data_IF_689049289061
#
_entry.id   IF_689049289061
#
_cell.length_a   1.000
_cell.length_b   1.000
_cell.length_c   1.000
_cell.angle_alpha   90.00
_cell.angle_beta   90.00
_cell.angle_gamma   90.00
#
_symmetry.space_group_name_H-M   'P 1'
#
loop_
_entity.id
_entity.type
_entity.pdbx_description
1 polymer ?
#
# COMPACT_ATOMS: atom_id res chain seq x y z
N UNK A 1 -24.07 1.82 9.90
CA UNK A 1 -22.60 1.72 9.06
C UNK A 1 -21.55 0.27 9.49
N UNK A 2 -21.36 -0.67 9.17
CA UNK A 2 -20.69 -1.75 9.49
C UNK A 2 -19.21 -1.26 8.71
N UNK A 3 -18.42 -0.85 9.69
CA UNK A 3 -17.44 -1.22 8.95
C UNK A 3 -16.65 -2.84 9.21
N UNK A 4 -16.39 -3.09 7.79
CA UNK A 4 -15.58 -4.58 7.62
C UNK A 4 -13.79 -4.40 7.67
N UNK A 5 -13.42 -4.85 8.19
CA UNK A 5 -11.87 -4.63 8.27
C UNK A 5 -11.58 -6.40 8.28
N UNK A 6 -10.43 -6.06 7.10
CA UNK A 6 -9.97 -7.67 6.70
C UNK A 6 -8.57 -7.50 7.16
N UNK A 7 -7.96 -8.12 8.27
CA UNK A 7 -6.66 -8.60 8.07
C UNK A 7 -6.10 -10.50 7.90
N UNK A 8 -4.61 -9.90 7.01
CA UNK A 8 -4.35 -11.01 6.19
C UNK A 8 -2.95 -11.07 6.62
N UNK A 9 -2.31 -12.51 7.15
CA UNK A 9 -0.69 -12.53 7.61
C UNK A 9 -0.12 -13.35 6.28
N UNK A 10 0.73 -13.13 5.73
CA UNK A 10 1.52 -13.83 4.51
C UNK A 10 0.88 -14.86 4.22
N UNK A 11 -1.04 -14.19 3.48
CA UNK A 11 -1.82 -15.26 3.08
C UNK A 11 -1.78 -16.02 1.58
N UNK A 12 -0.28 -15.73 0.86
CA UNK A 12 -0.32 -16.54 -0.28
C UNK A 12 1.07 -16.94 -0.26
N UNK A 13 1.80 -17.16 0.94
CA UNK A 13 3.25 -17.65 1.07
C UNK A 13 3.68 -18.95 0.94
N UNK A 14 2.81 -19.79 1.26
CA UNK A 14 2.75 -21.36 0.92
C UNK A 14 2.22 -22.10 -0.60
N UNK A 15 2.03 -20.75 -1.08
CA UNK A 15 0.94 -21.11 -2.22
C UNK A 15 1.94 -21.30 -4.22
N UNK A 16 1.47 -22.13 -4.88
CA UNK A 16 2.28 -22.14 -6.04
C UNK A 16 1.86 -21.31 -6.57
N UNK A 17 2.88 -20.56 -7.41
CA UNK A 17 2.29 -19.61 -8.32
C UNK A 17 1.03 -19.43 -9.23
N UNK A 18 0.84 -20.01 -9.65
CA UNK A 18 -1.01 -20.39 -10.26
C UNK A 18 -1.86 -20.10 -9.47
N UNK A 19 -2.01 -20.78 -8.54
CA UNK A 19 -3.07 -20.72 -7.41
C UNK A 19 -2.59 -19.54 -6.62
N UNK A 20 -1.70 -18.61 -6.54
CA UNK A 20 -1.53 -17.47 -5.95
C UNK A 20 -2.22 -16.67 -6.67
N UNK A 21 -1.27 -16.43 -8.22
CA UNK A 21 -2.14 -15.50 -9.10
C UNK A 21 -3.91 -15.18 -8.88
N UNK A 22 -4.26 -16.71 -9.04
CA UNK A 22 -5.56 -16.41 -9.06
C UNK A 22 -6.26 -16.54 -7.81
N UNK A 23 -5.80 -16.72 -6.40
CA UNK A 23 -6.34 -16.35 -5.14
C UNK A 23 -6.23 -14.57 -4.72
N UNK A 24 -4.96 -14.08 -5.11
CA UNK A 24 -5.08 -12.99 -5.26
C UNK A 24 -6.15 -11.90 -6.23
N UNK A 25 -6.17 -12.30 -7.57
CA UNK A 25 -7.39 -11.64 -8.14
C UNK A 25 -8.52 -11.86 -7.75
N UNK A 26 -8.73 -13.04 -7.17
CA UNK A 26 -10.27 -13.00 -6.45
C UNK A 26 -10.13 -12.21 -4.74
N UNK A 27 -8.81 -12.00 -4.21
CA UNK A 27 -8.90 -10.99 -3.21
C UNK A 27 -9.61 -9.76 -3.58
N UNK A 28 -8.76 -9.30 -4.63
CA UNK A 28 -8.71 -7.86 -5.53
C UNK A 28 -10.82 -7.41 -5.51
N UNK A 29 -11.17 -8.48 -6.07
CA UNK A 29 -13.02 -9.07 -6.34
C UNK A 29 -13.25 -8.54 -5.16
N UNK A 30 -13.02 -9.41 -4.16
CA UNK A 30 -14.08 -9.62 -3.13
C UNK A 30 -14.09 -8.00 -2.65
N UNK A 31 -12.59 -7.18 -1.90
CA UNK A 31 -12.17 -6.46 -1.93
C UNK A 31 -13.16 -5.25 -2.32
N UNK A 32 -12.84 -5.07 -3.53
CA UNK A 32 -13.53 -4.33 -4.68
C UNK A 32 -15.37 -3.91 -4.33
N UNK A 33 -16.05 -5.24 -4.53
CA UNK A 33 -17.62 -5.52 -4.76
C UNK A 33 -18.16 -5.49 -3.01
N UNK A 34 -17.18 -5.42 -2.24
CA UNK A 34 -18.19 -5.82 -0.40
C UNK A 34 -17.49 -4.06 0.06
N UNK A 35 -16.37 -3.34 -0.14
CA UNK A 35 -15.65 -1.86 0.47
C UNK A 35 -15.62 -2.40 1.25
N UNK A 36 -14.33 -3.28 1.85
CA UNK A 36 -13.95 -3.87 3.01
C UNK A 36 -12.56 -3.16 2.68
N UNK A 37 -12.11 -3.06 3.90
CA UNK A 37 -10.79 -2.17 3.79
C UNK A 37 -9.72 -3.76 4.30
N UNK A 38 -8.78 -4.03 3.26
CA UNK A 38 -8.04 -4.94 3.51
C UNK A 38 -6.47 -4.27 4.02
N UNK A 39 -6.01 -4.72 5.33
CA UNK A 39 -4.66 -4.95 5.47
C UNK A 39 -3.93 -6.43 6.02
N UNK A 40 -2.60 -6.39 5.06
CA UNK A 40 -2.62 -7.51 4.43
C UNK A 40 -0.28 -7.31 5.12
N UNK A 41 -0.40 -8.28 5.64
CA UNK A 41 1.36 -8.08 5.70
C UNK A 41 1.88 -8.65 4.68
N UNK A 42 2.98 -8.59 4.32
CA UNK A 42 3.57 -9.57 3.01
C UNK A 42 5.08 -9.21 2.93
N UNK A 43 6.15 -9.84 2.74
CA UNK A 43 7.54 -9.71 2.09
C UNK A 43 7.57 -9.97 0.73
N UNK A 44 6.79 -10.07 -0.01
CA UNK A 44 6.57 -10.03 -1.58
C UNK A 44 5.94 -8.93 -1.87
N UNK A 45 7.32 -8.22 -2.76
CA UNK A 45 7.07 -6.79 -2.96
C UNK A 45 6.13 -6.75 -4.34
N UNK A 46 6.05 -8.07 -5.03
CA UNK A 46 5.30 -7.72 -6.51
C UNK A 46 3.70 -7.93 -6.25
N UNK A 47 3.72 -8.78 -4.49
CA UNK A 47 1.94 -9.17 -4.01
C UNK A 47 1.85 -7.44 -3.13
N UNK A 48 2.90 -6.47 -2.82
CA UNK A 48 2.42 -5.70 -1.81
C UNK A 48 2.31 -4.33 -3.29
N UNK A 49 2.46 -4.55 -4.02
CA UNK A 49 2.20 -3.21 -5.14
C UNK A 49 0.98 -3.92 -6.26
N UNK A 50 0.98 -4.71 -5.88
CA UNK A 50 -0.05 -5.28 -7.06
C UNK A 50 -1.50 -4.84 -6.39
N UNK A 51 -1.41 -5.35 -4.98
CA UNK A 51 -2.95 -5.47 -4.26
C UNK A 51 -3.48 -4.56 -3.49
N UNK A 52 -2.34 -3.15 -3.06
CA UNK A 52 -2.43 -2.10 -2.05
C UNK A 52 -2.53 -0.85 -2.47
N UNK A 53 -3.66 -0.17 -2.50
CA UNK A 53 -3.41 1.49 -2.08
C UNK A 53 -2.45 2.13 -1.86
N UNK A 54 -1.63 1.51 -0.95
CA UNK A 54 -0.51 2.10 0.08
C UNK A 54 -0.28 0.91 0.80
N UNK A 55 1.19 1.12 0.71
CA UNK A 55 2.22 0.34 1.38
C UNK A 55 2.92 1.05 3.12
N UNK A 56 2.67 0.34 3.37
CA UNK A 56 3.94 0.68 4.85
C UNK A 56 4.60 0.04 5.46
N UNK A 57 6.02 0.66 5.17
CA UNK A 57 7.20 -0.21 5.09
C UNK A 57 7.43 -0.15 6.55
N UNK A 58 8.15 -1.42 7.18
CA UNK A 58 8.57 -0.93 8.37
C UNK A 58 9.99 -1.36 8.49
N UNK A 59 10.27 -0.75 9.70
CA UNK A 59 12.12 -0.58 9.95
C UNK A 59 12.35 -1.70 10.37
N UNK A 60 13.86 -2.10 10.16
CA UNK A 60 14.12 -3.29 11.22
C UNK A 60 14.51 -2.95 12.65
N UNK A 61 14.66 -4.47 13.06
CA UNK A 61 15.53 -4.37 14.85
C UNK A 61 13.94 -4.36 15.85
N UNK A 62 14.18 -4.59 17.01
CA UNK A 62 13.62 -5.08 17.93
C UNK A 62 12.57 -3.91 18.19
N UNK A 63 12.66 -3.00 18.01
CA UNK A 63 11.55 -1.48 18.22
C UNK A 63 11.04 -0.93 16.87
N UNK A 64 11.20 -1.84 15.88
CA UNK A 64 10.62 -1.84 14.63
C UNK A 64 9.08 -0.69 15.08
N UNK A 65 9.67 0.32 14.00
CA UNK A 65 8.64 1.25 13.84
C UNK A 65 8.17 1.61 12.26
N UNK A 66 7.42 2.37 11.72
CA UNK A 66 7.36 3.06 10.21
C UNK A 66 8.28 3.54 9.64
N UNK A 67 8.66 2.93 8.64
CA UNK A 67 9.90 3.31 8.39
C UNK A 67 9.18 4.70 7.13
N UNK A 68 8.66 4.12 6.12
CA UNK A 68 8.25 5.12 5.43
C UNK A 68 6.88 4.20 4.66
N UNK A 69 6.07 5.65 4.17
CA UNK A 69 4.33 4.83 3.77
C UNK A 69 4.82 5.54 2.06
N UNK A 70 4.18 4.66 1.44
CA UNK A 70 4.10 4.75 -0.07
C UNK A 70 2.94 4.77 -0.48
N UNK A 71 2.34 5.56 -1.33
CA UNK A 71 1.05 5.72 -1.97
C UNK A 71 1.18 5.10 -3.59
N UNK A 72 0.40 3.89 -3.61
CA UNK A 72 0.62 3.65 -5.24
C UNK A 72 -0.78 3.89 -6.30
N UNK A 73 -0.51 4.72 -6.77
CA UNK A 73 -1.25 5.61 -7.23
C UNK A 73 -1.66 4.80 -9.05
N UNK A 74 -1.81 3.31 -8.58
CA UNK A 74 -2.39 2.34 -9.91
C UNK A 74 -3.89 2.42 -10.13
N UNK A 75 -4.34 2.86 -10.87
CA UNK A 75 -5.94 2.36 -11.74
C UNK A 75 -6.42 1.19 -10.83
N UNK A 76 -7.66 0.94 -10.36
CA UNK A 76 -8.40 0.13 -10.72
C UNK A 76 -9.67 -0.25 -11.59
N UNK A 77 -9.93 -1.62 -11.83
CA UNK A 77 -9.56 -2.77 -11.30
C UNK A 77 -8.47 -3.28 -11.82
N UNK A 78 -7.07 -3.41 -11.52
CA UNK A 78 -5.75 -4.09 -11.40
C UNK A 78 -5.67 -5.41 -12.23
N UNK A 79 -4.90 -5.17 -13.74
CA UNK A 79 -5.06 -6.38 -14.35
C UNK A 79 -3.45 -6.71 -14.19
N UNK A 80 -2.98 -7.30 -13.84
CA UNK A 80 -1.42 -8.18 -13.71
C UNK A 80 -0.69 -7.98 -14.97
N UNK A 81 -1.23 -8.63 -16.11
CA UNK A 81 -1.22 -8.17 -17.52
C UNK A 81 -0.86 -6.96 -17.98
N UNK A 82 -1.84 -6.46 -17.95
CA UNK A 82 -1.77 -4.82 -18.07
C UNK A 82 -0.36 -3.89 -17.55
N UNK A 83 -0.39 -4.67 -16.19
CA UNK A 83 0.91 -3.82 -15.53
C UNK A 83 2.60 -4.30 -15.64
N UNK A 84 2.77 -5.21 -16.67
CA UNK A 84 3.89 -5.53 -16.56
C UNK A 84 3.89 -4.28 -17.70
N UNK A 85 5.03 -4.04 -17.49
CA UNK A 85 5.81 -2.81 -18.57
C UNK A 85 5.10 -1.83 -18.39
N UNK A 86 4.35 -1.18 -17.26
CA UNK A 86 3.54 -0.14 -16.99
C UNK A 86 4.60 0.93 -15.88
N UNK A 87 5.31 1.79 -16.85
CA UNK A 87 6.15 2.60 -15.48
C UNK A 87 5.51 2.92 -14.09
N UNK A 88 4.28 3.00 -13.63
CA UNK A 88 3.64 3.15 -12.77
C UNK A 88 3.80 2.30 -11.70
N UNK A 89 3.88 1.16 -12.02
CA UNK A 89 3.90 -0.34 -11.38
C UNK A 89 5.47 -0.53 -11.06
N UNK A 90 6.04 -0.33 -12.20
CA UNK A 90 8.25 -0.03 -11.95
C UNK A 90 8.51 0.78 -10.86
N UNK A 91 7.87 1.98 -10.96
CA UNK A 91 7.90 2.91 -10.22
C UNK A 91 7.93 3.07 -8.19
N UNK A 92 6.98 2.39 -8.57
CA UNK A 92 6.19 1.68 -6.80
C UNK A 92 6.87 0.56 -6.68
N UNK A 93 7.60 -0.30 -7.20
CA UNK A 93 8.53 -1.60 -7.21
C UNK A 93 9.44 -1.24 -6.68
N UNK A 94 10.51 -0.05 -7.58
CA UNK A 94 12.07 0.25 -7.41
C UNK A 94 11.90 1.46 -5.80
N UNK A 95 10.49 1.85 -5.71
CA UNK A 95 10.70 2.95 -4.40
C UNK A 95 10.47 1.83 -3.37
N UNK A 96 9.81 0.82 -3.40
CA UNK A 96 9.91 -0.27 -2.41
C UNK A 96 11.68 -1.14 -2.04
N UNK A 97 11.82 -1.78 -3.27
CA UNK A 97 13.00 -2.19 -2.87
C UNK A 97 14.40 -1.28 -2.66
N UNK A 98 14.34 0.03 -3.14
CA UNK A 98 15.16 0.96 -2.13
C UNK A 98 15.18 1.67 -0.82
N UNK A 99 13.97 1.54 0.02
CA UNK A 99 13.61 1.35 1.11
C UNK A 99 14.58 0.15 2.05
N UNK A 100 13.97 -1.04 0.85
CA UNK A 100 14.71 -2.63 1.91
C UNK A 100 16.26 -2.51 1.65
N UNK A 101 16.97 -1.75 0.43
CA UNK A 101 18.05 -1.62 0.20
C UNK A 101 19.24 -1.15 1.18
N UNK A 102 18.36 0.31 1.17
CA UNK A 102 19.30 0.91 2.26
C UNK A 102 18.89 0.59 3.76
N UNK A 103 17.93 -0.13 3.95
CA UNK A 103 18.02 -0.56 5.34
C UNK A 103 19.23 -1.69 5.45
N UNK A 104 19.19 -2.28 4.73
CA UNK A 104 20.18 -3.78 4.70
C UNK A 104 21.65 -2.97 4.79
N UNK A 105 21.72 -2.28 4.67
CA UNK A 105 23.95 -1.08 4.73
C UNK A 105 23.58 -0.44 5.52
N UNK A 106 22.19 0.54 6.42
CA UNK A 106 22.39 1.11 7.12
C UNK A 106 21.15 0.92 8.28
N UNK A 107 21.64 -0.36 8.84
CA UNK A 107 20.60 -0.65 10.26
C UNK A 107 20.17 0.55 11.02
N UNK A 108 21.04 1.56 11.22
CA UNK A 108 21.05 2.57 11.89
C UNK A 108 20.71 4.08 11.78
N UNK A 109 20.14 3.97 10.43
CA UNK A 109 19.52 5.32 9.67
C UNK A 109 18.50 5.41 10.36
N UNK A 110 18.35 6.48 11.44
CA UNK A 110 17.38 7.17 12.11
C UNK A 110 16.32 7.82 11.36
N UNK A 111 14.95 6.73 11.03
CA UNK A 111 13.92 7.75 10.90
C UNK A 111 13.78 8.62 11.61
N UNK A 112 13.49 10.42 10.41
CA UNK A 112 12.62 11.49 11.55
C UNK A 112 11.68 10.38 11.63
N UNK A 113 11.12 11.17 12.63
CA UNK A 113 9.70 10.39 13.23
C UNK A 113 8.67 10.94 12.07
N UNK A 114 7.35 10.42 11.32
CA UNK A 114 6.99 10.78 10.92
C UNK A 114 5.76 11.90 10.81
N UNK A 115 5.80 12.34 11.99
CA UNK A 115 5.10 13.27 13.25
C UNK A 115 4.82 15.29 12.75
N UNK A 116 6.37 15.12 11.61
CA UNK A 116 6.30 16.76 11.27
C UNK A 116 5.38 16.61 9.63
N UNK A 117 4.63 15.10 9.77
CA UNK A 117 3.43 15.86 8.38
C UNK A 117 2.37 15.59 9.13
N UNK A 118 1.87 15.57 10.33
CA UNK A 118 0.24 15.63 10.64
C UNK A 118 0.26 17.57 11.08
N UNK A 119 0.88 18.17 10.84
CA UNK A 119 0.45 19.73 10.76
C UNK A 119 -0.95 20.16 9.91
N UNK A 120 -1.99 20.54 10.40
CA UNK A 120 -2.84 20.88 9.84
C UNK A 120 -2.49 22.23 9.22
N UNK A 121 -2.25 22.03 7.86
CA UNK A 121 -2.70 23.68 7.00
C UNK A 121 -3.65 24.23 7.14
N UNK A 122 -4.24 25.15 8.02
CA UNK A 122 -4.98 25.99 8.03
C UNK A 122 -4.71 27.02 6.53
N UNK A 123 -5.40 26.69 5.39
CA UNK A 123 -5.61 27.60 4.67
C UNK A 123 -6.99 28.29 4.94
N UNK A 124 -6.40 29.43 5.15
CA UNK A 124 -7.15 30.81 4.93
C UNK A 124 -8.67 30.93 3.96
N UNK A 125 -9.41 31.14 4.18
CA UNK A 125 -10.88 31.34 3.35
C UNK A 125 -10.55 32.28 2.38
N UNK A 126 -10.63 31.79 0.78
CA UNK A 126 -11.12 32.78 0.04
C UNK A 126 -12.36 31.84 -0.87
N UNK A 127 -13.52 32.50 -0.98
CA UNK A 127 -14.76 31.77 -1.20
C UNK A 127 -14.97 31.59 -3.14
N UNK A 128 -15.10 30.68 -3.09
CA UNK A 128 -15.82 30.69 -4.76
C UNK A 128 -15.83 29.36 -5.34
N UNK A 129 -17.20 29.01 -5.30
CA UNK A 129 -17.37 27.55 -6.30
C UNK A 129 -17.26 26.14 -5.86
N UNK A 130 -18.83 25.89 -5.76
CA UNK A 130 -18.82 24.70 -4.92
C UNK A 130 -18.93 23.23 -5.75
N UNK A 131 -18.08 22.90 -6.32
CA UNK A 131 -18.45 21.61 -7.35
C UNK A 131 -17.79 20.21 -6.30
N UNK A 132 -18.97 19.33 -5.86
CA UNK A 132 -19.03 18.33 -5.25
C UNK A 132 -18.13 17.20 -6.33
N UNK A 133 -17.08 17.21 -5.35
CA UNK A 133 -16.05 15.95 -5.93
C UNK A 133 -16.45 14.87 -4.62
N UNK A 134 -17.16 13.75 -5.12
CA UNK A 134 -17.43 12.36 -4.60
C UNK A 134 -15.99 11.98 -4.47
N UNK A 135 -15.66 11.62 -3.22
CA UNK A 135 -14.46 11.13 -2.40
C UNK A 135 -14.65 9.68 -2.65
N UNK A 136 -14.00 9.07 -3.51
CA UNK A 136 -13.86 7.28 -3.24
C UNK A 136 -12.96 6.78 -2.71
N UNK A 137 -13.31 6.90 -1.21
CA UNK A 137 -12.27 6.82 -0.10
C UNK A 137 -12.46 4.93 -0.07
N UNK A 138 -11.29 4.16 -0.77
CA UNK A 138 -11.37 3.09 -0.63
C UNK A 138 -9.59 2.62 0.07
N UNK A 139 -9.69 2.64 1.13
CA UNK A 139 -7.92 2.66 1.16
C UNK A 139 -7.71 1.13 1.58
N UNK A 140 -6.80 0.55 0.84
CA UNK A 140 -5.82 -1.10 1.07
C UNK A 140 -4.92 -0.34 1.33
N UNK A 141 -4.59 -1.53 2.84
CA UNK A 141 -2.92 -1.02 3.36
C UNK A 141 -2.41 -1.95 3.01
N UNK A 142 -1.18 -2.02 2.75
CA UNK A 142 -0.64 -3.56 2.62
C UNK A 142 1.27 -2.82 3.68
N UNK A 143 1.29 -3.63 4.43
CA UNK A 143 2.50 -3.97 5.16
C UNK A 143 3.86 -4.51 3.99
N UNK A 144 4.80 -4.40 4.05
CA UNK A 144 6.21 -4.85 3.36
C UNK A 144 7.40 -5.12 4.77
N UNK A 145 7.73 -6.12 5.43
CA UNK A 145 8.80 -6.44 6.03
C UNK A 145 10.04 -6.72 5.28
#
# INVERSE_FOLDING_TARGET
>A
MLFRSLLLDEPFGALDSLTRAHLQDELLRIVASTGTTAIMVTHDIDEAVLLSDRIVMLSNGPAATIGEILDVPLPRPRNRLALVGDPGYASCHAAVMRFLHQRRIDPRASVEPAAALVAPQTKTTEAGHMERMEINENPTVVEAS
#
